data_IF_868567439344
#
_entry.id   IF_868567439344
#
_cell.length_a   1.000
_cell.length_b   1.000
_cell.length_c   1.000
_cell.angle_alpha   90.00
_cell.angle_beta   90.00
_cell.angle_gamma   90.00
#
_symmetry.space_group_name_H-M   'P 1'
#
loop_
_entity.id
_entity.type
_entity.pdbx_description
1 polymer ?
#
# COMPACT_ATOMS: atom_id res chain seq x y z
N UNK A 1 32.79 11.32 -13.35
CA UNK A 1 31.28 11.11 -12.60
C UNK A 1 32.23 11.32 -11.09
N UNK A 2 31.00 11.96 -10.22
CA UNK A 2 31.62 12.20 -8.45
C UNK A 2 30.87 10.68 -8.17
N UNK A 3 32.01 10.64 -7.19
CA UNK A 3 31.57 9.54 -5.94
C UNK A 3 30.26 9.99 -5.46
N UNK A 4 30.14 11.12 -4.79
CA UNK A 4 28.82 11.74 -4.03
C UNK A 4 27.51 11.29 -4.94
N UNK A 5 27.75 12.00 -6.19
CA UNK A 5 26.60 11.83 -7.15
C UNK A 5 25.82 9.89 -7.57
N UNK A 6 27.26 9.36 -8.03
CA UNK A 6 27.09 8.02 -8.02
C UNK A 6 26.03 7.51 -6.62
N UNK A 7 26.64 7.42 -5.32
CA UNK A 7 26.00 6.99 -4.28
C UNK A 7 25.34 7.36 -4.44
N UNK A 8 24.36 8.29 -4.27
CA UNK A 8 23.13 9.14 -4.24
C UNK A 8 21.72 8.28 -5.21
N UNK A 9 22.85 8.36 -6.40
CA UNK A 9 21.86 7.24 -7.51
C UNK A 9 21.58 5.74 -7.23
N UNK A 10 22.51 5.01 -6.64
CA UNK A 10 22.51 4.07 -6.19
C UNK A 10 21.73 3.81 -4.79
N UNK A 11 21.74 4.63 -3.83
CA UNK A 11 21.21 4.50 -2.64
C UNK A 11 19.43 5.40 -3.16
N UNK A 12 19.25 5.91 -4.14
CA UNK A 12 17.45 6.12 -4.53
C UNK A 12 17.06 4.86 -5.52
N UNK A 13 18.09 4.24 -5.75
CA UNK A 13 17.60 2.91 -6.87
C UNK A 13 17.54 1.66 -5.87
N UNK A 14 18.26 1.90 -4.75
CA UNK A 14 17.57 0.81 -3.60
C UNK A 14 16.18 0.82 -2.99
N UNK A 15 16.01 2.41 -2.40
CA UNK A 15 14.68 2.61 -2.01
C UNK A 15 13.43 2.32 -2.80
N UNK A 16 13.42 2.91 -4.23
CA UNK A 16 12.18 2.55 -4.96
C UNK A 16 12.38 0.90 -5.43
N UNK A 17 13.68 0.10 -5.30
CA UNK A 17 13.46 -1.10 -5.30
C UNK A 17 12.32 -1.59 -4.01
N UNK A 18 13.09 -1.54 -2.65
CA UNK A 18 12.28 -1.97 -1.77
C UNK A 18 10.79 -1.05 -1.81
N UNK A 19 10.66 0.17 -2.07
CA UNK A 19 9.33 0.33 -2.14
C UNK A 19 8.29 -0.42 -3.00
N UNK A 20 8.88 -0.10 -4.45
CA UNK A 20 8.65 -1.27 -5.16
C UNK A 20 7.96 -2.80 -4.94
N UNK A 21 8.58 -3.50 -4.01
CA UNK A 21 8.49 -4.71 -3.52
C UNK A 21 7.74 -4.92 -2.37
N UNK A 22 7.16 -3.84 -1.62
CA UNK A 22 6.62 -3.45 -0.68
C UNK A 22 4.71 -3.29 -1.14
N UNK A 23 4.99 -2.35 -2.27
CA UNK A 23 3.63 -1.89 -2.58
C UNK A 23 2.60 -2.69 -3.21
N UNK A 24 2.91 -4.17 -3.34
CA UNK A 24 2.19 -4.89 -4.17
C UNK A 24 1.45 -5.62 -3.01
N UNK A 25 2.41 -6.24 -1.79
CA UNK A 25 2.01 -7.20 -0.37
C UNK A 25 0.73 -7.01 -0.09
N UNK A 26 -0.05 -8.02 0.47
CA UNK A 26 -1.31 -7.68 1.04
C UNK A 26 -1.25 -8.05 2.27
N UNK A 27 -1.90 -7.93 3.64
CA UNK A 27 -1.92 -8.61 4.86
C UNK A 27 -2.72 -9.73 4.81
N UNK A 28 -2.22 -10.48 5.60
CA UNK A 28 -2.34 -11.96 6.13
C UNK A 28 -3.65 -11.82 6.81
N UNK A 29 -5.16 -12.98 6.52
CA UNK A 29 -6.11 -12.70 7.50
C UNK A 29 -5.81 -12.58 8.87
N UNK A 30 -4.37 -12.99 9.49
CA UNK A 30 -3.86 -13.16 11.12
C UNK A 30 -3.61 -12.00 11.29
N UNK A 31 -3.28 -10.56 10.37
CA UNK A 31 -2.86 -9.74 10.35
C UNK A 31 -3.80 -9.01 10.38
N UNK A 32 -4.46 -8.88 9.13
CA UNK A 32 -5.92 -8.06 9.27
C UNK A 32 -6.88 -8.14 10.35
N UNK A 33 -7.15 -9.30 10.86
CA UNK A 33 -8.38 -9.68 12.15
C UNK A 33 -7.73 -9.17 13.36
N UNK A 34 -6.34 -9.15 13.15
CA UNK A 34 -5.48 -8.79 14.81
C UNK A 34 -5.89 -6.96 14.56
N UNK A 35 -5.35 -6.51 13.50
CA UNK A 35 -5.85 -5.29 13.12
C UNK A 35 -6.57 -4.58 13.38
N UNK A 36 -7.92 -4.97 12.80
CA UNK A 36 -9.21 -4.97 13.04
C UNK A 36 -9.41 -4.82 14.40
N UNK A 37 -9.44 -6.14 15.17
CA UNK A 37 -9.97 -6.20 16.45
C UNK A 37 -9.20 -5.18 17.55
N UNK A 38 -7.91 -4.65 17.52
CA UNK A 38 -7.26 -3.67 17.91
C UNK A 38 -7.54 -2.04 17.90
N UNK A 39 -8.56 -2.19 16.86
CA UNK A 39 -8.70 -0.79 16.33
C UNK A 39 -10.12 -0.39 16.94
N UNK A 40 -10.77 -1.70 17.18
CA UNK A 40 -12.25 -1.18 18.06
C UNK A 40 -11.54 -1.54 19.73
N UNK A 41 -10.15 -1.85 19.91
CA UNK A 41 -10.25 -1.97 21.14
C UNK A 41 -10.67 -3.18 21.74
N UNK A 42 -10.92 -4.37 21.13
CA UNK A 42 -11.55 -5.82 21.05
C UNK A 42 -10.41 -6.83 21.46
N UNK A 43 -11.13 -7.96 21.47
CA UNK A 43 -9.79 -8.78 21.69
C UNK A 43 -10.80 -10.12 20.47
N UNK A 44 -9.97 -11.24 19.97
CA UNK A 44 -10.62 -11.89 19.78
C UNK A 44 -11.61 -12.85 20.10
N UNK A 45 -11.65 -13.39 21.61
CA UNK A 45 -12.82 -14.14 22.63
C UNK A 45 -13.84 -12.75 22.35
N UNK A 46 -13.97 -11.74 22.16
CA UNK A 46 -15.49 -10.88 21.39
C UNK A 46 -15.37 -11.10 20.23
N UNK A 47 -15.01 -11.24 19.65
CA UNK A 47 -15.70 -12.10 18.29
C UNK A 47 -16.11 -13.43 18.06
N UNK A 48 -15.51 -14.31 18.89
CA UNK A 48 -15.89 -15.69 19.27
C UNK A 48 -17.26 -15.78 19.54
N UNK A 49 -17.41 -15.02 20.97
CA UNK A 49 -18.83 -14.45 21.75
C UNK A 49 -19.94 -14.19 20.56
N UNK A 50 -19.43 -12.99 19.70
CA UNK A 50 -20.19 -12.77 18.38
C UNK A 50 -20.84 -13.82 18.03
N UNK A 51 -19.37 -14.66 17.66
CA UNK A 51 -20.06 -15.80 16.50
C UNK A 51 -20.75 -17.12 17.28
N UNK A 52 -20.88 -16.63 18.42
CA UNK A 52 -21.75 -18.01 19.29
C UNK A 52 -22.68 -18.18 19.58
N UNK A 53 -23.26 -16.14 20.10
CA UNK A 53 -24.25 -15.36 19.91
C UNK A 53 -25.01 -15.47 18.86
N UNK A 54 -24.71 -15.62 17.68
CA UNK A 54 -25.20 -15.68 15.75
C UNK A 54 -25.88 -17.06 15.94
N UNK A 55 -24.60 -17.71 16.48
CA UNK A 55 -24.95 -18.94 16.18
C UNK A 55 -24.15 -19.57 14.49
N UNK A 56 -24.33 -20.73 13.97
CA UNK A 56 -23.64 -21.26 12.87
C UNK A 56 -24.37 -20.82 11.31
N UNK A 57 -25.38 -20.12 11.71
CA UNK A 57 -26.43 -19.56 10.59
C UNK A 57 -26.45 -17.93 10.39
N UNK A 58 -25.56 -17.65 11.01
CA UNK A 58 -25.22 -16.42 10.89
C UNK A 58 -25.29 -15.69 9.71
N UNK A 59 -25.57 -16.32 8.65
CA UNK A 59 -25.97 -14.70 7.12
C UNK A 59 -27.48 -15.79 6.75
N UNK A 60 -28.13 -16.76 7.54
CA UNK A 60 -29.20 -17.12 6.73
C UNK A 60 -30.68 -16.38 7.68
N UNK A 61 -31.20 -16.03 8.76
CA UNK A 61 -32.00 -16.06 9.42
C UNK A 61 -32.82 -15.28 10.43
N UNK A 62 -32.07 -15.13 11.40
CA UNK A 62 -32.32 -14.03 12.71
C UNK A 62 -31.65 -12.95 13.15
N UNK A 63 -31.20 -12.15 12.68
CA UNK A 63 -30.32 -10.90 12.49
C UNK A 63 -30.90 -10.09 11.38
N UNK A 64 -31.54 -9.32 11.07
CA UNK A 64 -31.90 -8.46 9.64
C UNK A 64 -30.91 -7.42 9.81
N UNK A 65 -30.78 -6.82 10.82
CA UNK A 65 -29.56 -5.64 10.26
C UNK A 65 -27.94 -6.03 10.83
N UNK A 66 -27.61 -6.61 11.29
CA UNK A 66 -26.45 -7.15 11.94
C UNK A 66 -25.97 -8.19 9.86
N UNK A 67 -27.23 -9.01 9.54
CA UNK A 67 -26.92 -10.16 8.63
C UNK A 67 -26.94 -9.49 7.55
N UNK A 68 -27.76 -8.06 7.09
CA UNK A 68 -27.30 -7.32 6.11
C UNK A 68 -26.21 -6.72 6.21
N UNK A 69 -25.78 -6.14 6.88
CA UNK A 69 -24.69 -5.48 7.33
C UNK A 69 -23.60 -6.00 6.95
N UNK A 70 -23.58 -7.48 7.39
CA UNK A 70 -22.26 -8.15 7.17
C UNK A 70 -22.41 -8.65 5.67
N UNK A 71 -23.59 -8.88 5.01
CA UNK A 71 -23.85 -9.21 3.83
C UNK A 71 -22.93 -7.59 2.46
N UNK A 72 -23.15 -6.71 3.08
CA UNK A 72 -22.93 -5.42 2.02
C UNK A 72 -21.18 -5.95 2.65
N UNK A 73 -20.84 -5.61 3.67
CA UNK A 73 -19.34 -5.65 4.36
C UNK A 73 -18.87 -7.03 3.39
N UNK A 74 -19.35 -8.41 3.33
CA UNK A 74 -18.37 -9.47 2.11
C UNK A 74 -18.29 -8.79 0.58
N UNK A 75 -19.02 -8.32 0.36
CA UNK A 75 -19.41 -7.62 -1.02
C UNK A 75 -18.15 -6.78 -1.29
N UNK A 76 -18.00 -5.75 -0.26
CA UNK A 76 -16.86 -5.10 -0.07
C UNK A 76 -15.80 -5.62 0.08
N UNK A 77 -15.41 -6.65 1.03
CA UNK A 77 -13.82 -6.97 0.46
C UNK A 77 -14.04 -8.08 -0.23
N UNK A 78 -14.70 -9.08 -0.51
CA UNK A 78 -15.18 -9.70 -1.72
C UNK A 78 -14.46 -8.79 -3.20
N UNK A 79 -15.00 -7.67 -3.88
CA UNK A 79 -15.10 -6.75 -3.94
C UNK A 79 -13.22 -6.34 -4.48
N UNK A 80 -12.39 -7.23 -3.10
CA UNK A 80 -11.36 -5.89 -3.16
C UNK A 80 -10.91 -4.45 -3.11
N UNK A 81 -12.28 -4.10 -2.73
CA UNK A 81 -12.23 -2.47 -2.55
C UNK A 81 -11.77 -2.01 -0.96
N UNK A 82 -11.22 -3.13 -0.34
CA UNK A 82 -10.72 -2.96 0.66
C UNK A 82 -9.59 -3.79 0.94
N UNK A 83 -8.66 -3.30 1.18
CA UNK A 83 -7.06 -4.03 1.10
C UNK A 83 -6.72 -3.84 2.52
N UNK A 84 -7.18 -3.34 3.53
CA UNK A 84 -6.83 -2.98 5.01
C UNK A 84 -8.11 -3.02 5.57
N UNK A 85 -7.90 -3.44 7.00
CA UNK A 85 -9.28 -3.21 7.80
C UNK A 85 -9.57 -1.77 8.15
N UNK A 86 -10.87 -1.51 8.25
CA UNK A 86 -11.55 0.15 8.37
C UNK A 86 -10.56 0.81 9.70
N UNK A 87 -10.66 1.62 9.77
CA UNK A 87 -9.99 2.31 11.02
C UNK A 87 -11.48 3.04 11.51
N UNK A 88 -10.94 3.42 12.74
CA UNK A 88 -11.83 3.73 13.83
C UNK A 88 -12.95 4.71 13.72
N UNK A 89 -12.12 5.86 13.28
CA UNK A 89 -13.18 6.65 12.42
C UNK A 89 -13.88 6.57 11.20
N UNK A 90 -13.87 5.40 10.50
CA UNK A 90 -14.91 5.33 9.11
C UNK A 90 -15.24 4.02 9.62
N UNK A 91 -15.42 3.16 10.64
CA UNK A 91 -16.44 1.88 10.93
C UNK A 91 -17.58 2.56 11.06
N UNK A 92 -17.54 3.84 12.42
CA UNK A 92 -18.93 4.54 12.55
C UNK A 92 -19.30 5.29 11.19
N UNK A 93 -18.79 5.32 10.22
CA UNK A 93 -19.18 6.33 9.47
C UNK A 93 -18.98 5.57 7.89
N UNK A 94 -19.35 4.03 7.90
CA UNK A 94 -19.75 3.18 6.88
C UNK A 94 -21.30 3.62 6.15
N UNK A 95 -20.70 3.88 5.35
CA UNK A 95 -22.71 3.93 4.78
C UNK A 95 -23.66 2.94 4.28
N UNK A 96 -23.28 2.05 5.13
CA UNK A 96 -24.08 0.72 4.97
C UNK A 96 -25.58 1.12 6.14
N UNK A 97 -26.46 1.18 5.01
CA UNK A 97 -28.63 1.31 5.59
C UNK A 97 -28.72 0.68 7.06
N UNK A 98 -27.53 -0.70 7.16
CA UNK A 98 -28.35 -1.33 8.09
C UNK A 98 -27.47 -0.95 9.28
N UNK A 99 -26.34 0.07 9.84
CA UNK A 99 -25.03 0.23 10.64
C UNK A 99 -26.11 0.33 12.01
N UNK A 100 -27.06 1.58 11.49
CA UNK A 100 -27.58 1.78 13.61
C UNK A 100 -28.58 0.15 13.87
N UNK A 101 -29.34 -0.43 13.13
CA UNK A 101 -29.54 -1.20 13.61
C UNK A 101 -28.76 -2.62 13.98
N UNK A 102 -27.40 -2.81 13.32
CA UNK A 102 -26.81 -4.19 13.85
C UNK A 102 -25.93 -3.06 15.36
N UNK A 103 -25.54 -1.98 15.00
CA UNK A 103 -25.52 -1.30 16.48
C UNK A 103 -26.57 -1.99 18.14
N UNK A 104 -27.67 -2.03 17.21
CA UNK A 104 -28.72 -2.20 18.36
C UNK A 104 -28.80 -3.43 18.39
N UNK A 105 -28.60 -4.58 17.84
CA UNK A 105 -28.70 -5.89 17.90
C UNK A 105 -27.35 -5.97 18.71
N UNK A 106 -26.27 -5.43 18.24
CA UNK A 106 -24.82 -5.65 19.15
C UNK A 106 -25.35 -5.55 20.91
N UNK A 107 -26.07 -4.79 21.41
CA UNK A 107 -26.32 -4.20 22.73
C UNK A 107 -25.76 -2.86 22.68
N UNK A 108 -25.89 -1.85 21.56
CA UNK A 108 -25.85 -0.83 21.26
C UNK A 108 -24.21 -0.09 21.33
N UNK A 109 -23.36 -0.83 21.61
CA UNK A 109 -21.61 -0.54 21.29
C UNK A 109 -21.55 -0.91 19.47
N UNK A 110 -20.86 0.62 19.29
CA UNK A 110 -20.33 0.66 17.87
C UNK A 110 -19.33 -0.14 17.55
N UNK A 111 -18.61 -0.27 18.54
CA UNK A 111 -17.22 -0.66 18.94
C UNK A 111 -17.62 -2.20 18.37
N UNK A 112 -18.74 -3.08 18.51
CA UNK A 112 -18.87 -4.34 18.11
C UNK A 112 -19.24 -4.63 16.99
N UNK A 113 -19.02 -3.57 15.94
CA UNK A 113 -18.96 -3.39 14.79
C UNK A 113 -17.19 -4.58 13.80
N UNK A 114 -16.84 -3.79 14.62
CA UNK A 114 -14.74 -4.38 14.27
C UNK A 114 -15.50 -6.00 14.73
N UNK A 115 -15.90 -6.35 15.75
CA UNK A 115 -16.00 -8.07 15.81
C UNK A 115 -16.76 -8.18 14.49
N UNK A 116 -17.94 -7.64 14.22
CA UNK A 116 -18.87 -8.00 12.56
C UNK A 116 -17.74 -8.25 11.12
N UNK A 117 -16.88 -7.21 11.44
CA UNK A 117 -16.01 -7.00 10.11
C UNK A 117 -14.97 -8.08 10.13
N UNK A 118 -14.53 -8.36 11.26
CA UNK A 118 -13.29 -9.61 11.62
C UNK A 118 -14.18 -10.93 10.98
N UNK A 119 -15.40 -11.14 11.75
CA UNK A 119 -16.18 -12.39 11.45
C UNK A 119 -15.92 -12.47 9.56
N UNK A 120 -16.52 -11.05 9.24
CA UNK A 120 -16.63 -11.28 7.55
C UNK A 120 -15.08 -11.60 6.50
N UNK A 121 -14.60 -10.65 7.20
CA UNK A 121 -13.27 -10.84 6.60
C UNK A 121 -13.06 -12.51 7.03
N UNK A 122 -12.70 -13.25 7.85
CA UNK A 122 -12.66 -14.69 8.19
C UNK A 122 -12.99 -15.74 6.81
N UNK A 123 -14.88 -15.32 7.02
CA UNK A 123 -15.30 -15.88 6.18
C UNK A 123 -15.54 -15.96 4.49
N UNK A 124 -14.54 -14.41 3.84
CA UNK A 124 -14.25 -13.96 2.74
C UNK A 124 -12.85 -14.82 2.46
N UNK A 125 -12.34 -15.23 3.84
CA UNK A 125 -10.46 -16.02 3.34
C UNK A 125 -11.13 -17.15 3.21
N UNK A 126 -12.14 -17.28 3.90
CA UNK A 126 -12.49 -18.91 3.50
C UNK A 126 -13.63 -19.21 2.29
N UNK A 127 -13.93 -18.35 1.73
CA UNK A 127 -14.20 -18.30 0.39
C UNK A 127 -13.08 -17.55 -1.08
N UNK A 128 -12.57 -17.15 -0.99
CA UNK A 128 -11.51 -16.61 -1.41
C UNK A 128 -10.14 -15.81 -1.13
N UNK A 129 -8.87 -17.21 -0.60
CA UNK A 129 -7.92 -16.88 0.09
C UNK A 129 -6.70 -15.89 -0.55
N UNK A 130 -7.40 -15.89 -2.05
CA UNK A 130 -6.65 -15.19 -2.61
C UNK A 130 -6.52 -13.53 -2.41
N UNK A 131 -7.31 -13.02 -1.87
CA UNK A 131 -7.33 -11.68 -1.48
C UNK A 131 -6.62 -11.52 -0.11
N UNK A 132 -5.80 -12.16 0.88
CA UNK A 132 -4.93 -12.07 1.69
C UNK A 132 -3.70 -12.27 1.21
N UNK A 133 -2.48 -11.59 1.91
CA UNK A 133 -0.84 -12.58 1.57
C UNK A 133 -0.57 -12.85 2.69
N UNK A 134 0.54 -12.17 2.98
CA UNK A 134 1.40 -12.63 3.89
C UNK A 134 1.76 -11.63 5.28
N UNK A 135 1.52 -11.01 4.83
CA UNK A 135 1.89 -9.41 6.35
C UNK A 135 0.85 -9.67 7.22
N UNK A 136 1.64 -10.13 8.56
CA UNK A 136 0.75 -10.27 9.75
C UNK A 136 0.91 -8.77 10.27
N UNK A 137 2.04 -7.92 9.97
CA UNK A 137 1.99 -6.44 11.15
C UNK A 137 1.86 -5.36 10.24
N UNK A 138 0.61 -5.26 9.79
CA UNK A 138 -0.14 -4.02 8.97
C UNK A 138 0.75 -2.71 9.31
N UNK A 139 0.82 -2.48 10.61
CA UNK A 139 1.67 -1.37 11.24
C UNK A 139 2.64 -0.96 10.91
N UNK A 140 3.62 -2.45 11.12
CA UNK A 140 4.89 -2.15 11.34
C UNK A 140 5.07 -2.16 9.17
N UNK A 141 4.55 -2.88 8.92
CA UNK A 141 4.87 -2.79 7.23
C UNK A 141 4.25 -1.44 6.50
N UNK A 142 3.12 -0.49 7.16
CA UNK A 142 3.00 0.56 6.72
C UNK A 142 4.06 1.48 7.38
N UNK A 143 4.43 1.84 8.28
CA UNK A 143 5.32 2.76 8.90
C UNK A 143 6.62 2.42 8.27
N UNK A 144 7.15 1.09 7.82
CA UNK A 144 8.06 0.91 6.40
C UNK A 144 8.02 1.33 5.36
N UNK A 145 6.78 1.41 4.94
CA UNK A 145 6.38 2.50 3.57
C UNK A 145 6.76 3.70 3.95
N UNK A 146 6.26 4.18 4.93
CA UNK A 146 6.31 5.47 4.66
C UNK A 146 7.83 5.97 5.40
N UNK A 147 8.98 5.27 5.89
CA UNK A 147 10.18 5.68 6.00
C UNK A 147 10.97 5.36 4.83
N UNK A 148 10.76 4.73 4.16
CA UNK A 148 10.90 4.55 2.30
C UNK A 148 10.28 5.66 1.85
N UNK A 149 9.26 6.28 1.91
CA UNK A 149 8.90 7.02 1.07
C UNK A 149 9.19 8.41 1.31
N UNK A 150 9.53 8.55 2.98
CA UNK A 150 10.33 10.44 3.49
C UNK A 150 11.59 10.09 2.73
N UNK A 151 12.31 8.89 3.12
CA UNK A 151 13.71 8.54 2.69
C UNK A 151 14.00 8.91 0.89
N UNK A 152 12.65 8.49 0.20
CA UNK A 152 12.35 9.17 -1.10
C UNK A 152 12.49 10.36 -1.41
N UNK A 153 11.74 10.89 -0.65
CA UNK A 153 11.30 12.26 -0.84
C UNK A 153 12.98 13.21 -0.45
N UNK A 154 13.57 12.51 0.70
CA UNK A 154 14.75 13.33 0.63
C UNK A 154 15.65 12.89 -0.06
N UNK A 155 16.04 12.10 -0.71
CA UNK A 155 17.12 11.10 -1.82
C UNK A 155 16.91 12.27 -3.27
N UNK A 156 15.40 12.71 -3.58
CA UNK A 156 15.06 13.28 -4.22
C UNK A 156 15.21 14.44 -4.09
N UNK A 157 15.02 15.01 -3.38
CA UNK A 157 15.54 16.78 -2.99
C UNK A 157 16.96 16.83 -2.74
N UNK A 158 17.93 16.50 -2.61
CA UNK A 158 19.37 16.38 -2.50
C UNK A 158 19.82 16.44 -4.14
N UNK A 159 19.04 15.71 -5.43
CA UNK A 159 19.79 15.47 -6.72
C UNK A 159 19.90 16.94 -7.32
N UNK A 160 19.36 18.21 -7.14
CA UNK A 160 18.95 19.25 -7.95
C UNK A 160 20.57 20.09 -7.28
N UNK A 161 21.39 19.57 -6.16
CA UNK A 161 22.57 20.34 -5.73
C UNK A 161 23.58 19.76 -5.92
N UNK A 162 23.82 18.36 -6.16
CA UNK A 162 24.46 16.96 -5.58
C UNK A 162 25.69 16.48 -7.18
N UNK A 163 25.07 16.52 -8.33
CA UNK A 163 26.23 16.78 -9.40
C UNK A 163 26.62 17.75 -9.67
N UNK A 164 27.86 17.01 -9.98
CA UNK A 164 28.70 18.01 -10.95
C UNK A 164 29.43 18.12 -12.77
N UNK A 165 29.72 18.69 -12.97
CA UNK A 165 30.51 18.79 -14.34
C UNK A 165 30.45 17.01 -15.09
N UNK A 166 31.39 16.53 -14.20
CA UNK A 166 31.45 15.74 -14.56
C UNK A 166 30.41 13.92 -14.23
N UNK A 167 29.29 14.74 -13.83
CA UNK A 167 28.25 13.59 -14.12
C UNK A 167 27.24 14.12 -15.16
N UNK A 168 27.21 14.61 -16.03
CA UNK A 168 26.99 15.81 -16.76
C UNK A 168 27.41 15.00 -18.50
N UNK A 169 26.42 15.19 -18.90
CA UNK A 169 26.44 14.72 -20.78
C UNK A 169 26.18 16.01 -21.61
N UNK A 170 27.11 15.95 -22.57
CA UNK A 170 26.52 17.22 -22.98
C UNK A 170 26.30 16.97 -24.38
N UNK A 171 25.27 16.31 -25.44
CA UNK A 171 24.42 15.50 -26.43
C UNK A 171 24.28 16.51 -27.27
N UNK A 172 23.84 16.17 -28.30
CA UNK A 172 23.49 16.81 -29.69
C UNK A 172 23.04 18.37 -29.25
N UNK A 173 23.21 19.15 -30.14
CA UNK A 173 22.64 20.72 -30.32
C UNK A 173 21.34 20.84 -30.81
N UNK A 174 19.89 21.14 -30.29
CA UNK A 174 18.48 21.04 -30.79
C UNK A 174 18.57 22.05 -31.68
N UNK A 175 17.90 21.72 -32.35
CA UNK A 175 17.45 22.40 -33.72
C UNK A 175 17.25 24.06 -33.51
N UNK A 176 17.11 24.14 -32.28
CA UNK A 176 16.80 25.74 -31.78
C UNK A 176 18.66 26.94 -30.99
N UNK A 177 19.47 25.74 -31.00
CA UNK A 177 20.79 25.89 -30.83
C UNK A 177 20.98 25.91 -29.74
N UNK A 178 20.24 24.88 -28.91
CA UNK A 178 20.69 24.76 -27.07
C UNK A 178 21.31 23.13 -27.62
N UNK A 179 21.94 22.79 -26.26
CA UNK A 179 22.71 22.05 -25.81
C UNK A 179 21.46 20.88 -24.94
N UNK A 180 21.47 19.80 -25.75
CA UNK A 180 20.81 18.62 -24.40
C UNK A 180 21.50 18.36 -23.43
N UNK A 181 21.44 18.67 -22.23
CA UNK A 181 22.33 18.37 -21.06
C UNK A 181 21.12 17.23 -20.65
N UNK A 182 22.48 16.13 -20.45
CA UNK A 182 21.67 14.57 -20.06
C UNK A 182 22.44 14.45 -18.99
N UNK A 183 22.18 13.16 -18.03
CA UNK A 183 23.41 12.47 -17.34
C UNK A 183 24.56 11.41 -17.67
N UNK A 184 25.54 11.47 -17.59
CA UNK A 184 26.50 10.85 -17.68
C UNK A 184 25.97 9.16 -17.70
N UNK A 185 25.23 9.19 -16.79
CA UNK A 185 24.39 7.72 -16.66
C UNK A 185 23.44 7.24 -17.42
N UNK A 186 23.26 8.11 -18.37
CA UNK A 186 21.92 7.99 -18.92
C UNK A 186 22.25 8.84 -20.20
N UNK A 187 23.23 9.14 -21.11
CA UNK A 187 23.34 9.94 -22.46
C UNK A 187 22.54 9.86 -23.32
N UNK A 188 22.16 10.99 -23.77
CA UNK A 188 21.22 11.56 -24.81
C UNK A 188 19.60 11.33 -24.31
N UNK A 189 19.46 10.52 -23.34
CA UNK A 189 18.11 9.29 -22.54
C UNK A 189 17.94 10.60 -21.24
N UNK A 190 18.19 11.16 -20.60
CA UNK A 190 17.62 11.50 -19.51
C UNK A 190 18.17 12.51 -19.07
N UNK A 191 17.47 14.09 -19.62
CA UNK A 191 17.69 15.73 -19.38
C UNK A 191 17.80 15.73 -17.93
N UNK A 192 18.66 16.61 -17.58
CA UNK A 192 18.84 16.88 -16.44
C UNK A 192 17.98 18.31 -15.41
N UNK A 193 16.71 19.14 -17.11
CA UNK A 193 15.89 19.59 -16.76
C UNK A 193 14.92 19.33 -16.60
N UNK A 194 13.71 19.83 -16.33
CA UNK A 194 13.83 20.56 -14.59
C UNK A 194 14.56 20.12 -14.04
N UNK A 195 15.48 20.26 -13.07
CA UNK A 195 16.32 19.95 -11.75
C UNK A 195 15.47 19.45 -11.06
N UNK A 196 14.26 19.87 -10.54
CA UNK A 196 13.58 19.63 -9.44
C UNK A 196 13.28 18.20 -9.65
N UNK A 197 13.44 17.87 -10.81
CA UNK A 197 12.40 15.97 -10.89
C UNK A 197 13.42 15.15 -11.54
N UNK A 198 14.61 15.54 -11.83
CA UNK A 198 16.17 15.04 -12.87
C UNK A 198 16.14 13.57 -12.09
N UNK A 199 16.69 13.79 -10.69
CA UNK A 199 16.43 12.74 -9.94
C UNK A 199 15.44 11.55 -10.05
N UNK A 200 14.73 11.45 -9.88
CA UNK A 200 13.59 10.16 -10.02
C UNK A 200 13.66 10.14 -11.70
N UNK A 201 13.25 11.38 -12.69
CA UNK A 201 13.59 10.59 -13.96
C UNK A 201 14.59 9.56 -14.27
N UNK A 202 15.87 10.03 -13.71
CA UNK A 202 17.06 9.12 -13.76
C UNK A 202 17.01 8.14 -13.24
N UNK A 203 16.33 7.63 -11.94
CA UNK A 203 16.38 6.63 -11.04
C UNK A 203 15.13 6.08 -11.97
N UNK A 204 14.28 6.01 -12.56
CA UNK A 204 13.10 5.44 -13.31
C UNK A 204 13.49 5.24 -14.12
N UNK A 205 14.26 5.83 -15.07
CA UNK A 205 15.22 5.31 -16.43
C UNK A 205 15.87 4.08 -16.13
N UNK A 206 17.18 4.16 -14.81
CA UNK A 206 17.74 3.25 -15.07
C UNK A 206 16.87 1.85 -14.45
N UNK A 207 15.84 2.14 -13.70
CA UNK A 207 14.91 0.76 -12.98
C UNK A 207 14.58 0.36 -14.29
N UNK A 208 13.65 0.98 -15.77
CA UNK A 208 13.48 0.64 -16.41
C UNK A 208 14.33 -0.21 -17.39
N UNK A 209 15.53 0.01 -17.55
CA UNK A 209 16.69 -0.54 -17.91
C UNK A 209 17.17 -1.79 -17.33
N UNK A 210 17.36 -2.27 -16.02
CA UNK A 210 17.66 -3.76 -15.68
C UNK A 210 16.33 -4.20 -15.45
N UNK A 211 15.10 -3.98 -15.75
CA UNK A 211 14.26 -4.79 -16.20
C UNK A 211 13.91 -5.02 -16.96
N UNK A 212 14.45 -4.75 -18.38
CA UNK A 212 14.69 -4.90 -19.80
C UNK A 212 15.69 -5.73 -20.21
N UNK A 213 16.51 -6.04 -19.36
CA UNK A 213 18.26 -6.54 -19.13
C UNK A 213 17.55 -7.90 -18.84
N UNK A 214 16.82 -7.92 -17.77
CA UNK A 214 16.20 -9.41 -17.09
C UNK A 214 15.25 -10.50 -17.73
N UNK A 215 14.65 -9.24 -18.36
CA UNK A 215 13.64 -9.60 -19.21
C UNK A 215 14.04 -10.79 -20.59
N UNK A 216 15.22 -9.95 -21.07
CA UNK A 216 16.12 -10.21 -22.52
C UNK A 216 16.57 -11.44 -22.07
N UNK A 217 16.96 -11.70 -20.77
CA UNK A 217 17.73 -13.05 -20.00
C UNK A 217 16.98 -14.08 -19.79
N UNK A 218 15.74 -13.65 -19.50
CA UNK A 218 14.54 -14.89 -19.47
C UNK A 218 13.75 -15.25 -20.59
N UNK A 219 14.37 -14.82 -21.93
CA UNK A 219 13.73 -15.06 -23.01
C UNK A 219 14.78 -16.30 -23.59
#
# INVERSE_FOLDING_TARGET
MSKRFNELVTEAIEVERDLRALSGDKPSIRGWVSACLSRGGLVYADAEAIKERLGGDFLQTRMVDSGAYCRDLRRYIVNGSVREPPRADRIGAMYFSQRDGAIAELGGDPKMLFALVAIVAERAYQEKPELFGGIDDIDAHRERIAELEAKRAELHGRFPTMWAHDDLHIGKITSDGAALITFAKAPDEVPVHPPATAGERLVDYLLSQEREVEEAKAA
#
